data_IF_328349484542
#
_entry.id   IF_328349484542
#
_cell.length_a   1.000
_cell.length_b   1.000
_cell.length_c   1.000
_cell.angle_alpha   90.00
_cell.angle_beta   90.00
_cell.angle_gamma   90.00
#
_symmetry.space_group_name_H-M   'P 1'
#
loop_
_entity.id
_entity.type
_entity.pdbx_description
1 polymer ?
#
# COMPACT_ATOMS: atom_id res chain seq x y z
N UNK A 1 5.27 2.88 14.26
CA UNK A 1 5.18 1.13 13.71
C UNK A 1 5.90 0.74 15.12
N UNK A 2 4.99 -0.13 15.57
CA UNK A 2 5.40 -1.13 16.62
C UNK A 2 6.83 -1.71 16.84
N UNK A 3 7.68 -2.26 17.56
CA UNK A 3 9.19 -2.17 17.85
C UNK A 3 8.59 -3.93 16.97
N UNK A 4 8.05 -5.00 17.20
CA UNK A 4 8.23 -6.15 16.47
C UNK A 4 7.70 -6.43 14.98
N UNK A 5 7.02 -5.36 14.58
CA UNK A 5 6.43 -5.26 12.96
C UNK A 5 7.96 -4.32 12.60
N UNK A 6 8.47 -3.71 12.91
CA UNK A 6 9.56 -2.55 13.03
C UNK A 6 11.06 -3.51 12.13
N UNK A 7 11.31 -4.53 13.01
CA UNK A 7 12.50 -5.59 13.31
C UNK A 7 11.82 -6.43 12.10
N UNK A 8 10.42 -6.90 11.94
CA UNK A 8 10.06 -7.67 10.99
C UNK A 8 10.13 -7.23 9.69
N UNK A 9 10.13 -5.82 9.39
CA UNK A 9 9.70 -5.09 8.04
C UNK A 9 11.23 -5.50 7.62
N UNK A 10 12.62 -4.62 9.00
CA UNK A 10 14.29 -4.97 8.46
C UNK A 10 14.01 -6.14 7.82
N UNK A 11 13.93 -7.26 8.61
CA UNK A 11 14.50 -8.45 8.14
C UNK A 11 13.83 -9.26 6.69
N UNK A 12 12.91 -8.44 6.54
CA UNK A 12 11.85 -8.43 5.00
C UNK A 12 12.56 -7.76 3.84
N UNK A 13 13.05 -6.74 4.27
CA UNK A 13 14.15 -5.41 3.36
C UNK A 13 15.01 -6.13 3.29
N UNK A 14 15.57 -7.07 4.21
CA UNK A 14 17.31 -7.43 3.79
C UNK A 14 17.11 -9.26 2.97
N UNK A 15 16.05 -9.41 3.18
CA UNK A 15 15.33 -10.76 3.00
C UNK A 15 16.30 -11.69 3.82
N UNK A 16 15.94 -11.33 5.15
CA UNK A 16 16.26 -12.65 6.07
C UNK A 16 14.96 -13.44 6.57
N UNK A 17 15.34 -14.53 6.60
CA UNK A 17 14.40 -15.26 7.41
C UNK A 17 13.91 -15.10 8.31
N UNK A 18 12.59 -15.23 8.91
CA UNK A 18 11.95 -15.19 10.02
C UNK A 18 11.69 -16.41 11.11
N UNK A 19 11.86 -17.50 9.89
CA UNK A 19 11.80 -18.41 10.46
C UNK A 19 12.63 -19.64 10.54
N UNK A 20 12.98 -21.06 11.16
CA UNK A 20 13.47 -22.00 10.76
C UNK A 20 13.17 -22.48 9.50
N UNK A 21 12.09 -23.01 9.31
CA UNK A 21 11.72 -23.31 8.00
C UNK A 21 10.05 -23.15 7.60
N UNK A 22 9.74 -23.43 6.93
CA UNK A 22 8.78 -23.14 5.85
C UNK A 22 7.15 -23.98 6.94
N UNK A 23 6.04 -23.34 6.59
CA UNK A 23 5.02 -24.11 7.50
C UNK A 23 3.61 -23.83 6.27
N UNK A 24 2.89 -24.59 7.14
CA UNK A 24 1.07 -24.25 6.56
C UNK A 24 0.63 -22.86 6.72
N UNK A 25 -0.04 -22.10 5.96
CA UNK A 25 -0.81 -21.23 6.10
C UNK A 25 -1.85 -20.99 6.97
N UNK A 26 -2.13 -20.74 8.23
CA UNK A 26 -3.50 -21.16 9.18
C UNK A 26 -4.73 -20.52 8.59
N UNK A 27 -4.67 -20.04 7.34
CA UNK A 27 -5.67 -19.38 6.83
C UNK A 27 -6.11 -20.04 5.70
N UNK A 28 -5.42 -20.77 4.53
CA UNK A 28 -5.72 -20.51 3.06
C UNK A 28 -5.09 -22.36 2.78
N UNK A 29 -4.65 -23.10 3.86
CA UNK A 29 -3.26 -24.44 3.26
C UNK A 29 -2.32 -23.78 2.03
N UNK A 30 -2.31 -22.88 1.98
CA UNK A 30 -0.64 -22.24 1.12
C UNK A 30 0.63 -22.25 1.74
N UNK A 31 1.53 -22.73 1.36
CA UNK A 31 2.98 -22.24 2.41
C UNK A 31 3.08 -21.03 2.69
N UNK A 32 3.45 -21.14 4.01
CA UNK A 32 3.45 -19.70 4.85
C UNK A 32 5.33 -19.60 4.79
N UNK A 33 6.16 -19.19 3.39
CA UNK A 33 7.22 -19.39 3.47
C UNK A 33 8.05 -18.41 4.59
N UNK A 34 9.20 -19.51 5.07
CA UNK A 34 10.05 -18.52 6.25
C UNK A 34 10.70 -16.91 6.28
N UNK A 35 10.20 -16.46 4.88
CA UNK A 35 10.51 -14.78 4.76
C UNK A 35 8.82 -13.92 4.64
N UNK A 36 8.09 -14.69 5.17
CA UNK A 36 6.74 -14.34 5.18
C UNK A 36 5.73 -13.39 3.71
N UNK A 37 6.41 -14.45 2.16
CA UNK A 37 5.90 -13.41 1.44
C UNK A 37 4.56 -14.07 1.14
N UNK A 38 4.11 -14.96 1.58
CA UNK A 38 2.57 -15.60 1.12
C UNK A 38 2.04 -14.71 2.63
N UNK A 39 2.55 -14.40 3.90
CA UNK A 39 1.62 -13.43 4.26
C UNK A 39 1.03 -12.07 3.78
N UNK A 40 1.73 -11.29 2.68
CA UNK A 40 1.38 -10.26 1.99
C UNK A 40 0.40 -10.20 1.15
N UNK A 41 0.45 -11.38 0.64
CA UNK A 41 -0.34 -11.95 -0.84
C UNK A 41 -1.42 -12.80 -0.15
N UNK A 42 -1.63 -13.47 0.58
CA UNK A 42 -2.71 -14.62 1.14
C UNK A 42 -3.99 -14.03 0.59
N UNK A 43 -4.91 -14.88 -0.17
CA UNK A 43 -6.17 -14.34 -0.42
C UNK A 43 -7.22 -14.63 0.67
N UNK A 44 -6.55 -15.24 2.07
CA UNK A 44 -7.98 -15.48 2.38
C UNK A 44 -7.90 -14.88 4.06
N UNK A 45 -6.36 -13.95 4.29
CA UNK A 45 -6.69 -13.46 5.77
C UNK A 45 -7.35 -11.72 5.25
N UNK A 46 -7.18 -11.28 4.10
CA UNK A 46 -8.22 -9.97 3.54
C UNK A 46 -7.12 -8.74 3.64
N UNK A 47 -5.80 -9.24 4.08
CA UNK A 47 -5.10 -7.94 4.56
C UNK A 47 -5.16 -7.29 3.12
N UNK A 48 -5.33 -7.74 1.78
CA UNK A 48 -4.83 -7.33 0.68
C UNK A 48 -6.00 -6.10 0.11
N UNK A 49 -7.40 -6.23 0.55
CA UNK A 49 -8.59 -5.40 0.93
C UNK A 49 -7.73 -4.27 2.29
N UNK A 50 -7.61 -4.68 3.06
CA UNK A 50 -7.62 -3.62 4.46
C UNK A 50 -6.36 -2.88 3.80
N UNK A 51 -5.48 -3.33 3.62
CA UNK A 51 -4.12 -2.43 2.92
C UNK A 51 -4.59 -1.44 1.95
N UNK A 52 -5.07 -1.80 0.93
CA UNK A 52 -5.83 -1.07 -0.15
C UNK A 52 -6.21 -0.04 0.54
N UNK A 53 -7.65 -0.40 1.21
CA UNK A 53 -8.75 1.12 1.75
C UNK A 53 -7.70 1.75 2.54
N UNK A 54 -6.63 1.13 3.34
CA UNK A 54 -5.90 2.01 4.10
C UNK A 54 -5.21 2.88 3.53
N UNK A 55 -4.49 2.93 2.39
CA UNK A 55 -3.82 3.51 1.56
C UNK A 55 -4.55 4.52 0.89
N UNK A 56 -5.87 4.08 0.16
CA UNK A 56 -6.61 5.11 -0.08
C UNK A 56 -7.16 6.25 0.60
N UNK A 57 -7.48 5.74 1.99
CA UNK A 57 -8.45 6.48 2.92
C UNK A 57 -7.07 7.36 3.64
N UNK A 58 -6.13 7.19 3.30
CA UNK A 58 -4.70 8.07 4.08
C UNK A 58 -4.35 8.75 2.44
N UNK A 59 -4.72 8.58 1.93
CA UNK A 59 -4.37 9.48 0.16
C UNK A 59 -5.23 10.92 0.63
N UNK A 60 -6.47 10.20 0.97
CA UNK A 60 -8.27 10.73 0.89
C UNK A 60 -7.98 11.79 1.97
N UNK A 61 -6.98 11.91 3.18
CA UNK A 61 -6.98 12.99 4.14
C UNK A 61 -5.81 13.97 3.81
N UNK A 62 -4.96 13.54 2.66
CA UNK A 62 -4.23 14.28 1.75
C UNK A 62 -5.30 15.27 0.92
N UNK A 63 -6.24 15.12 0.44
CA UNK A 63 -7.09 15.59 -0.22
C UNK A 63 -7.04 17.42 0.46
N UNK A 64 -6.59 18.24 -0.67
CA UNK A 64 -6.92 19.68 -0.27
C UNK A 64 -8.22 20.00 -0.41
N UNK A 65 -8.74 21.30 -0.18
CA UNK A 65 -10.67 20.91 -0.46
C UNK A 65 -11.45 21.65 -1.75
N UNK A 66 -9.87 21.87 -2.42
CA UNK A 66 -9.88 22.24 -3.91
C UNK A 66 -9.98 21.45 -4.66
N UNK A 67 -10.67 21.18 -5.69
CA UNK A 67 -10.27 20.48 -6.96
C UNK A 67 -9.29 20.75 -7.67
N UNK A 68 -8.18 19.58 -7.61
CA UNK A 68 -7.05 19.97 -8.86
C UNK A 68 -7.18 18.31 -9.77
N UNK A 69 -7.67 18.04 -10.93
CA UNK A 69 -7.68 16.76 -11.93
C UNK A 69 -5.96 16.74 -11.79
N UNK A 70 -5.53 15.02 -11.35
CA UNK A 70 -4.30 15.02 -12.38
C UNK A 70 -4.67 14.31 -14.18
N UNK A 71 -3.72 14.54 -14.45
CA UNK A 71 -3.96 14.43 -16.37
C UNK A 71 -3.85 12.23 -15.85
N UNK A 72 -4.83 11.81 -16.54
CA UNK A 72 -4.86 10.79 -16.95
C UNK A 72 -3.98 9.49 -17.24
N UNK A 73 -3.09 8.77 -16.64
CA UNK A 73 -1.97 7.91 -16.81
C UNK A 73 -2.66 6.89 -17.84
N UNK A 74 -2.63 6.70 -18.97
CA UNK A 74 -2.58 5.80 -19.46
C UNK A 74 -2.36 4.02 -18.88
N UNK A 75 -3.17 3.37 -18.21
CA UNK A 75 -2.91 2.40 -17.67
C UNK A 75 -4.04 1.37 -18.30
N UNK A 76 -3.51 0.22 -19.45
CA UNK A 76 -4.70 -0.13 -19.39
C UNK A 76 -4.29 -1.96 -18.52
N UNK A 77 -6.08 -2.48 -17.60
CA UNK A 77 -5.65 -3.51 -16.67
C UNK A 77 -7.41 -4.02 -16.79
N UNK A 78 -7.29 -5.00 -17.60
CA UNK A 78 -8.67 -5.54 -18.25
C UNK A 78 -9.54 -5.43 -17.21
N UNK A 79 -9.73 -5.99 -15.71
CA UNK A 79 -10.33 -5.37 -14.48
C UNK A 79 -10.49 -4.36 -13.91
N UNK A 80 -10.17 -2.95 -14.21
CA UNK A 80 -10.48 -2.11 -14.39
C UNK A 80 -11.38 -1.46 -14.84
N UNK A 81 -11.26 -1.75 -16.16
CA UNK A 81 -12.62 -1.48 -17.23
C UNK A 81 -13.65 -0.38 -16.87
N UNK A 82 -14.66 -1.47 -15.66
CA UNK A 82 -15.57 -1.04 -15.12
C UNK A 82 -15.81 0.47 -14.45
N UNK A 83 -14.69 -0.21 -13.67
CA UNK A 83 -14.01 1.36 -12.38
C UNK A 83 -13.79 2.75 -13.56
N UNK A 84 -13.01 2.72 -14.47
CA UNK A 84 -12.73 3.71 -15.91
C UNK A 84 -13.93 4.06 -16.01
N UNK A 85 -14.55 3.51 -16.78
CA UNK A 85 -16.23 3.82 -17.12
C UNK A 85 -17.18 4.29 -16.40
N UNK A 86 -17.29 3.90 -15.03
CA UNK A 86 -17.45 4.33 -13.87
C UNK A 86 -17.56 6.10 -13.68
N UNK A 87 -16.06 6.35 -13.37
CA UNK A 87 -15.38 7.66 -13.68
C UNK A 87 -15.52 8.79 -14.59
N UNK A 88 -15.28 7.72 -16.06
CA UNK A 88 -16.00 8.81 -17.14
C UNK A 88 -17.49 9.29 -17.04
N UNK A 89 -18.31 7.92 -16.74
CA UNK A 89 -19.79 8.40 -16.57
C UNK A 89 -20.01 9.67 -15.69
N UNK A 90 -19.23 9.94 -14.77
CA UNK A 90 -19.11 10.93 -13.82
C UNK A 90 -18.66 12.31 -13.85
N UNK A 91 -17.65 12.45 -15.02
CA UNK A 91 -16.84 13.54 -15.62
C UNK A 91 -15.48 13.48 -14.77
N UNK A 92 -15.37 12.09 -14.63
CA UNK A 92 -14.03 12.25 -13.17
C UNK A 92 -12.92 11.33 -13.85
N UNK A 93 -11.59 11.23 -13.82
CA UNK A 93 -11.04 10.30 -14.55
C UNK A 93 -10.02 9.22 -13.34
N UNK A 94 -10.40 7.97 -13.57
CA UNK A 94 -9.40 6.80 -12.59
C UNK A 94 -8.65 7.28 -13.26
N UNK A 95 -7.45 7.21 -12.26
CA UNK A 95 -6.15 6.81 -12.15
C UNK A 95 -5.60 6.03 -11.11
N UNK A 96 -5.03 4.59 -11.45
CA UNK A 96 -4.88 3.41 -10.67
C UNK A 96 -3.49 4.05 -9.96
N UNK A 97 -3.53 3.51 -8.97
CA UNK A 97 -2.69 3.93 -7.81
C UNK A 97 -1.35 2.70 -7.56
N UNK A 98 -0.95 2.28 -8.02
CA UNK A 98 0.30 0.95 -8.12
C UNK A 98 1.40 0.89 -7.61
N UNK A 99 1.14 0.05 -5.87
CA UNK A 99 2.54 0.34 -5.62
C UNK A 99 3.33 -0.79 -5.16
N UNK A 100 4.37 -1.82 -5.30
CA UNK A 100 4.98 -2.60 -4.89
C UNK A 100 4.51 -2.76 -3.06
N UNK A 101 5.02 -3.93 -2.38
CA UNK A 101 4.34 -3.94 -1.26
C UNK A 101 5.74 -3.63 -0.37
N UNK A 102 6.75 -3.04 -0.69
CA UNK A 102 8.02 -2.08 -0.63
C UNK A 102 7.83 -0.68 0.16
N UNK A 103 6.88 -0.37 -0.83
CA UNK A 103 6.73 1.25 -0.85
C UNK A 103 6.92 2.07 -2.24
N UNK A 104 7.45 1.55 -3.08
CA UNK A 104 7.83 1.64 -4.41
C UNK A 104 6.42 2.17 -5.22
N UNK A 105 6.24 3.24 -5.93
CA UNK A 105 4.84 3.24 -6.48
C UNK A 105 5.41 3.64 -8.12
N UNK A 106 4.48 3.29 -8.76
CA UNK A 106 4.58 3.44 -10.04
C UNK A 106 5.07 4.40 -10.77
N UNK A 107 5.16 5.14 -11.92
CA UNK A 107 5.36 6.08 -12.23
C UNK A 107 4.14 7.55 -12.71
N UNK A 108 3.05 6.33 -12.82
CA UNK A 108 1.50 7.52 -13.09
C UNK A 108 1.31 7.74 -11.23
N UNK A 109 1.38 6.75 -10.63
CA UNK A 109 0.83 7.08 -9.08
C UNK A 109 1.63 8.03 -8.61
N UNK A 110 3.33 8.21 -8.82
CA UNK A 110 4.38 9.32 -8.66
C UNK A 110 4.32 10.45 -8.88
N UNK A 111 3.18 10.47 -10.06
CA UNK A 111 2.75 11.65 -10.86
C UNK A 111 1.60 12.17 -9.71
N UNK A 112 0.79 11.31 -9.60
CA UNK A 112 -0.71 11.45 -8.61
C UNK A 112 -0.36 12.86 -7.41
N UNK A 113 0.81 11.81 -6.28
CA UNK A 113 1.24 11.88 -5.92
C UNK A 113 2.13 13.33 -5.31
N UNK A 114 2.83 13.43 -6.58
CA UNK A 114 3.26 14.69 -6.76
C UNK A 114 2.43 16.05 -6.38
N UNK A 115 1.22 15.64 -7.58
CA UNK A 115 0.70 16.62 -7.77
C UNK A 115 -0.25 17.06 -6.67
N UNK A 116 -0.90 15.86 -5.57
CA UNK A 116 -1.12 16.34 -4.24
C UNK A 116 -0.66 16.89 -3.35
N UNK A 117 0.33 16.75 -2.92
CA UNK A 117 1.50 17.51 -2.08
C UNK A 117 1.90 19.07 -2.60
N UNK A 118 1.41 19.11 -4.04
CA UNK A 118 1.93 20.30 -4.83
C UNK A 118 0.47 21.25 -4.29
N UNK A 119 -0.34 20.41 -4.50
CA UNK A 119 -1.81 20.88 -4.24
C UNK A 119 -2.29 21.45 -2.46
N UNK A 120 -1.77 20.71 -1.66
CA UNK A 120 -1.70 20.76 -0.37
C UNK A 120 -0.62 22.00 -0.18
N UNK A 121 0.61 22.32 -0.60
CA UNK A 121 1.22 23.67 -0.30
C UNK A 121 0.29 24.57 -0.64
N UNK A 122 -0.04 24.76 -2.07
CA UNK A 122 -0.68 25.21 -1.97
C UNK A 122 -1.86 26.48 -1.52
N UNK A 123 -2.59 25.24 -0.64
CA UNK A 123 -3.55 25.24 -0.15
C UNK A 123 -3.15 26.13 1.51
N UNK A 124 -1.94 25.41 2.15
CA UNK A 124 -1.07 25.64 3.12
C UNK A 124 -0.32 26.68 3.53
N UNK A 125 0.14 27.47 2.45
CA UNK A 125 1.48 27.75 2.34
C UNK A 125 2.81 27.09 2.72
N UNK A 126 2.78 26.00 2.90
CA UNK A 126 3.93 25.36 2.88
C UNK A 126 5.13 24.82 1.65
N UNK A 127 5.91 24.36 1.04
CA UNK A 127 6.78 24.11 0.34
C UNK A 127 6.31 22.70 -0.14
N UNK A 128 6.14 22.24 -1.14
CA UNK A 128 5.59 20.85 -1.78
C UNK A 128 6.76 19.79 -1.73
N UNK A 129 8.31 20.16 -1.21
CA UNK A 129 9.00 19.42 -1.52
C UNK A 129 9.28 18.15 -0.03
N UNK A 130 8.64 18.82 1.43
CA UNK A 130 8.95 18.53 1.97
C UNK A 130 7.07 17.40 1.97
N UNK A 131 6.61 17.96 2.19
CA UNK A 131 5.24 17.78 2.31
C UNK A 131 5.06 16.10 1.14
N UNK A 132 5.65 16.15 -0.06
CA UNK A 132 5.30 15.25 -0.84
C UNK A 132 6.68 13.87 -0.35
N UNK A 133 7.85 13.92 0.10
CA UNK A 133 8.37 13.35 1.39
C UNK A 133 7.67 12.83 1.93
N UNK A 134 6.54 13.31 3.35
CA UNK A 134 6.18 13.27 4.02
C UNK A 134 4.90 12.26 3.60
N UNK A 135 4.25 13.00 3.03
CA UNK A 135 3.23 11.94 1.54
C UNK A 135 3.62 10.37 1.43
N UNK A 136 4.79 10.58 0.87
CA UNK A 136 5.61 9.23 0.01
C UNK A 136 5.76 8.10 1.64
N UNK A 137 6.18 8.29 2.26
CA UNK A 137 6.84 7.88 3.95
C UNK A 137 5.89 7.88 4.38
N UNK A 138 4.88 8.15 4.73
CA UNK A 138 3.18 8.16 5.29
C UNK A 138 2.56 7.16 4.66
N UNK A 139 2.09 6.93 3.06
CA UNK A 139 2.26 6.01 2.80
C UNK A 139 2.61 4.48 2.64
N UNK A 140 4.06 4.85 2.15
CA UNK A 140 5.72 3.75 2.31
C UNK A 140 5.25 3.00 3.68
N UNK A 141 5.32 3.33 4.99
CA UNK A 141 4.65 2.79 6.34
C UNK A 141 3.33 2.23 6.41
N UNK A 142 2.87 2.68 5.58
CA UNK A 142 1.02 2.50 6.09
C UNK A 142 1.09 1.04 5.15
N UNK A 143 1.62 0.45 3.79
CA UNK A 143 1.64 -0.69 3.16
C UNK A 143 2.48 -1.27 3.86
N UNK A 144 3.81 -0.81 4.31
CA UNK A 144 4.39 -2.16 4.78
C UNK A 144 3.90 -2.34 5.94
N UNK A 145 3.19 -1.86 6.78
CA UNK A 145 2.64 -1.77 8.10
C UNK A 145 1.62 -3.25 8.10
N UNK A 146 0.90 -2.67 7.37
CA UNK A 146 0.39 -4.54 6.92
C UNK A 146 1.26 -5.36 6.75
N UNK A 147 1.84 -5.58 5.66
CA UNK A 147 2.55 -6.76 5.15
C UNK A 147 3.17 -7.28 6.44
N UNK A 148 3.49 -6.58 7.79
CA UNK A 148 4.62 -7.04 8.46
C UNK A 148 3.62 -7.61 9.60
N UNK A 149 2.64 -6.92 10.17
CA UNK A 149 1.29 -7.53 11.38
C UNK A 149 0.57 -8.53 10.63
N UNK A 150 0.47 -8.95 8.94
CA UNK A 150 -0.26 -9.60 8.87
C UNK A 150 0.85 -11.47 8.87
N UNK A 151 1.92 -11.29 9.07
CA UNK A 151 3.38 -11.74 8.84
C UNK A 151 3.39 -12.49 10.42
N UNK A 152 3.33 -11.26 11.39
CA UNK A 152 3.61 -11.64 12.73
C UNK A 152 1.98 -12.44 13.21
N UNK A 153 1.10 -12.19 12.73
CA UNK A 153 -0.52 -12.85 12.79
C UNK A 153 -0.28 -14.10 12.88
N UNK A 154 0.05 -14.52 11.60
CA UNK A 154 0.10 -15.88 11.00
C UNK A 154 0.85 -16.83 11.55
N UNK A 155 2.45 -16.00 12.32
CA UNK A 155 3.57 -16.75 12.87
C UNK A 155 3.12 -17.35 14.36
N UNK A 156 2.45 -16.24 14.73
CA UNK A 156 1.94 -16.39 15.77
C UNK A 156 1.08 -17.46 16.15
N UNK A 157 -0.36 -17.82 15.03
CA UNK A 157 -0.95 -18.69 15.08
C UNK A 157 -0.36 -19.90 14.52
N UNK A 158 0.30 -20.17 13.73
CA UNK A 158 1.05 -21.02 13.16
C UNK A 158 2.11 -21.76 14.35
N UNK A 159 2.72 -21.51 15.85
CA UNK A 159 2.81 -22.00 16.88
C UNK A 159 1.99 -22.31 17.76
N UNK A 160 1.00 -21.29 17.89
CA UNK A 160 -0.09 -22.09 18.49
C UNK A 160 -0.90 -23.46 17.55
N UNK A 161 -0.46 -23.72 16.80
CA UNK A 161 -1.66 -24.51 15.93
C UNK A 161 -0.69 -25.97 15.85
#
# INVERSE_FOLDING_TARGET
>A
MEAAAFTLELRQRLNLPDATEDCWCPLCDGVLDRYNHHAATCVAGGERIQRHNAVRDLLFTWRPMTPSPPAAADIYIPALVFAITACETQGSVFVPMVAETTGTWDAGAAIVLRHVAQAVAAQSGEEAGPLHSTLIQELSITIRSYRVRAALRRRLAAVEA
#
